data_IF_105956625070
#
_entry.id   IF_105956625070
#
_cell.length_a   1.000
_cell.length_b   1.000
_cell.length_c   1.000
_cell.angle_alpha   90.00
_cell.angle_beta   90.00
_cell.angle_gamma   90.00
#
_symmetry.space_group_name_H-M   'P 1'
#
loop_
_entity.id
_entity.type
_entity.pdbx_description
1 polymer ?
#
# COMPACT_ATOMS: atom_id res chain seq x y z
N UNK A 1 0.22 8.69 -11.03
CA UNK A 1 0.91 7.37 -9.67
C UNK A 1 -0.35 7.46 -8.82
N UNK A 2 -1.47 8.36 -8.52
CA UNK A 2 -2.92 8.29 -7.67
C UNK A 2 -3.82 7.30 -8.79
N UNK A 3 -3.76 7.46 -10.10
CA UNK A 3 -4.93 7.31 -10.98
C UNK A 3 -4.46 6.06 -11.39
N UNK A 4 -3.29 5.18 -11.34
CA UNK A 4 -3.14 3.40 -10.81
C UNK A 4 -3.80 2.94 -10.23
N UNK A 5 -4.05 3.15 -9.34
CA UNK A 5 -4.72 2.73 -8.15
C UNK A 5 -6.30 2.60 -7.79
N UNK A 6 -6.72 3.58 -8.72
CA UNK A 6 -8.18 3.67 -9.08
C UNK A 6 -8.23 2.69 -10.48
N UNK A 7 -7.17 2.42 -11.47
CA UNK A 7 -7.49 2.09 -12.87
C UNK A 7 -7.19 0.40 -12.44
N UNK A 8 -6.48 0.15 -11.08
CA UNK A 8 -6.42 -1.00 -10.62
C UNK A 8 -7.72 -1.59 -9.94
N UNK A 9 -8.00 -0.64 -8.94
CA UNK A 9 -9.28 -1.53 -8.95
C UNK A 9 -10.27 -1.56 -9.88
N UNK A 10 -10.21 -0.41 -10.56
CA UNK A 10 -11.96 -0.75 -11.65
C UNK A 10 -11.48 -2.20 -12.47
N UNK A 11 -9.76 -2.56 -12.67
CA UNK A 11 -9.14 -3.40 -13.23
C UNK A 11 -9.85 -4.62 -12.62
N UNK A 12 -9.84 -4.95 -11.71
CA UNK A 12 -9.65 -5.82 -10.34
C UNK A 12 -11.50 -6.13 -10.71
N UNK A 13 -12.06 -5.08 -10.57
CA UNK A 13 -14.08 -5.37 -10.10
C UNK A 13 -14.30 -6.05 -11.55
N UNK A 14 -13.67 -5.18 -12.73
CA UNK A 14 -14.37 -5.95 -14.00
C UNK A 14 -13.59 -7.17 -14.40
N UNK A 15 -12.58 -7.67 -13.99
CA UNK A 15 -11.94 -8.53 -13.71
C UNK A 15 -12.91 -9.86 -13.03
N UNK A 16 -13.60 -9.45 -12.00
CA UNK A 16 -14.35 -10.37 -11.54
C UNK A 16 -16.00 -10.37 -11.68
N UNK A 17 -16.67 -9.09 -12.34
CA UNK A 17 -17.73 -8.63 -13.33
C UNK A 17 -17.72 -10.10 -14.46
N UNK A 18 -16.28 -10.06 -15.37
CA UNK A 18 -16.26 -10.93 -16.52
C UNK A 18 -16.32 -12.67 -16.00
N UNK A 19 -16.04 -12.95 -15.06
CA UNK A 19 -16.07 -14.16 -14.11
C UNK A 19 -17.02 -14.62 -13.23
N UNK A 20 -18.07 -13.69 -12.96
CA UNK A 20 -19.31 -13.69 -12.79
C UNK A 20 -20.01 -13.77 -14.36
N UNK A 21 -20.15 -13.28 -15.19
CA UNK A 21 -20.90 -13.21 -16.61
C UNK A 21 -20.73 -14.77 -17.23
N UNK A 22 -19.33 -15.93 -16.32
CA UNK A 22 -19.00 -16.78 -17.43
C UNK A 22 -17.81 -17.09 -18.03
N UNK A 23 -16.66 -15.98 -18.10
CA UNK A 23 -15.67 -15.88 -18.78
C UNK A 23 -14.62 -16.63 -17.70
N UNK A 24 -13.60 -17.56 -18.23
CA UNK A 24 -12.60 -18.29 -17.42
C UNK A 24 -12.02 -17.05 -17.13
N UNK A 25 -11.15 -17.03 -16.16
CA UNK A 25 -9.83 -15.85 -15.57
C UNK A 25 -8.82 -15.75 -16.94
N UNK A 26 -8.25 -16.44 -17.97
CA UNK A 26 -7.34 -16.16 -18.77
C UNK A 26 -8.35 -15.41 -19.81
N UNK A 27 -9.30 -15.70 -19.90
CA UNK A 27 -10.66 -15.05 -21.25
C UNK A 27 -10.68 -13.47 -20.35
N UNK A 28 -11.11 -13.56 -19.44
CA UNK A 28 -11.15 -11.95 -18.39
C UNK A 28 -10.01 -11.49 -18.26
N UNK A 29 -9.09 -12.01 -18.29
CA UNK A 29 -7.81 -10.89 -18.17
C UNK A 29 -7.05 -10.52 -19.74
N UNK A 30 -7.26 -11.38 -20.61
CA UNK A 30 -7.27 -11.44 -22.43
C UNK A 30 -8.16 -9.88 -23.14
N UNK A 31 -9.50 -9.86 -22.82
CA UNK A 31 -10.55 -9.45 -22.66
C UNK A 31 -10.09 -7.73 -22.26
N UNK A 32 -9.56 -7.52 -21.11
CA UNK A 32 -9.44 -6.58 -20.24
C UNK A 32 -7.94 -5.82 -20.70
N UNK A 33 -7.13 -6.74 -21.72
CA UNK A 33 -6.24 -6.36 -22.09
C UNK A 33 -5.96 -6.02 -23.10
N UNK A 34 -7.02 -6.78 -24.37
CA UNK A 34 -6.16 -6.98 -25.69
C UNK A 34 -8.14 -6.84 -26.25
N UNK A 35 -9.02 -7.38 -25.93
CA UNK A 35 -10.21 -7.17 -26.40
C UNK A 35 -11.41 -6.07 -26.42
N UNK A 36 -10.49 -4.61 -26.42
CA UNK A 36 -11.30 -3.66 -27.03
C UNK A 36 -12.62 -2.98 -26.18
N UNK A 37 -12.42 -3.97 -24.68
CA UNK A 37 -13.33 -3.29 -23.77
C UNK A 37 -13.37 -1.75 -23.49
N UNK A 38 -14.43 -1.29 -23.61
CA UNK A 38 -14.77 0.27 -22.91
C UNK A 38 -15.21 0.31 -21.54
N UNK A 39 -14.23 0.80 -20.68
CA UNK A 39 -14.81 0.93 -19.39
C UNK A 39 -15.22 2.05 -18.65
N UNK A 40 -16.40 2.39 -18.39
CA UNK A 40 -16.61 3.53 -17.49
C UNK A 40 -16.62 3.47 -16.45
N UNK A 41 -16.01 4.50 -15.60
CA UNK A 41 -15.92 4.63 -13.87
C UNK A 41 -16.40 5.33 -13.59
N UNK A 42 -16.74 5.94 -12.14
CA UNK A 42 -17.21 7.14 -11.44
C UNK A 42 -15.97 8.14 -11.15
N UNK A 43 -14.97 7.51 -11.57
CA UNK A 43 -13.97 8.79 -11.10
C UNK A 43 -13.92 10.32 -11.87
N UNK A 44 -14.14 11.11 -11.06
CA UNK A 44 -13.95 12.49 -11.00
C UNK A 44 -12.48 13.26 -11.11
N UNK A 45 -12.10 13.41 -12.17
CA UNK A 45 -10.24 13.80 -12.81
C UNK A 45 -10.38 14.60 -11.80
N UNK A 46 -11.44 15.87 -11.33
CA UNK A 46 -10.96 17.21 -11.12
C UNK A 46 -10.82 16.73 -9.57
N UNK A 47 -11.42 16.16 -8.32
CA UNK A 47 -11.61 15.91 -7.48
C UNK A 47 -10.49 14.76 -6.87
N UNK A 48 -9.81 14.13 -7.88
CA UNK A 48 -8.94 12.96 -8.03
C UNK A 48 -7.07 14.08 -8.13
N UNK A 49 -7.28 14.41 -8.83
CA UNK A 49 -6.02 15.59 -8.73
C UNK A 49 -5.71 16.86 -7.57
N UNK A 50 -6.80 17.04 -6.90
CA UNK A 50 -7.33 17.77 -5.74
C UNK A 50 -6.69 16.58 -4.25
N UNK A 51 -7.29 15.45 -4.22
CA UNK A 51 -6.84 14.22 -3.66
C UNK A 51 -5.64 14.14 -3.54
N UNK A 52 -4.75 14.10 -4.77
CA UNK A 52 -3.20 13.95 -4.85
C UNK A 52 -2.72 15.28 -4.28
N UNK A 53 -3.05 16.48 -5.16
CA UNK A 53 -2.23 17.62 -4.25
C UNK A 53 -1.91 17.56 -2.89
N UNK A 54 -3.22 17.32 -2.27
CA UNK A 54 -3.22 17.28 -0.77
C UNK A 54 -1.84 15.99 -0.28
N UNK A 55 -2.38 14.99 -0.57
CA UNK A 55 -1.39 14.07 -0.33
C UNK A 55 -0.32 13.59 -0.22
N UNK A 56 0.18 14.62 -1.78
CA UNK A 56 1.67 15.32 -1.80
C UNK A 56 2.06 16.56 -0.72
N UNK A 57 1.55 16.98 -0.50
CA UNK A 57 1.52 18.26 0.59
C UNK A 57 2.29 17.68 1.60
N UNK A 58 3.65 17.55 2.63
CA UNK A 58 4.28 17.17 3.54
C UNK A 58 3.78 17.95 4.53
N UNK A 59 3.04 19.38 4.31
CA UNK A 59 2.78 20.18 5.76
C UNK A 59 0.90 19.59 5.85
N UNK A 60 0.41 18.64 5.68
CA UNK A 60 -1.18 17.93 5.91
C UNK A 60 -0.29 17.16 6.63
N UNK A 61 0.92 16.58 7.19
CA UNK A 61 0.98 15.23 7.84
C UNK A 61 2.27 15.99 9.30
N UNK A 62 2.22 14.88 10.24
CA UNK A 62 3.20 15.78 11.31
C UNK A 62 4.71 15.40 10.35
N UNK A 63 5.42 16.57 11.56
CA UNK A 63 6.62 16.80 11.37
C UNK A 63 7.99 15.58 11.26
N UNK A 64 7.71 15.05 12.22
CA UNK A 64 8.24 13.70 12.89
C UNK A 64 7.83 12.87 11.98
N UNK A 65 8.43 12.63 10.56
CA UNK A 65 7.80 11.38 9.59
C UNK A 65 8.56 10.35 9.62
N UNK A 66 8.76 9.20 9.70
CA UNK A 66 9.66 7.99 9.60
C UNK A 66 9.70 7.59 8.79
N UNK A 67 10.46 6.24 8.08
CA UNK A 67 10.63 6.03 7.46
C UNK A 67 10.47 4.08 7.35
N UNK A 68 9.67 3.31 6.73
CA UNK A 68 9.42 2.17 7.08
C UNK A 68 10.08 1.86 5.67
N UNK A 69 11.14 1.05 6.01
CA UNK A 69 11.67 0.08 4.92
C UNK A 69 11.21 -1.13 4.42
N UNK A 70 11.04 -1.49 3.01
CA UNK A 70 11.01 -2.31 2.09
C UNK A 70 12.33 -2.90 1.38
N UNK A 71 12.93 -4.30 1.72
CA UNK A 71 14.10 -4.44 1.14
C UNK A 71 14.08 -5.87 0.63
N UNK A 72 14.52 -6.35 -0.63
CA UNK A 72 15.25 -7.41 -1.28
C UNK A 72 16.69 -7.05 -1.80
N UNK A 73 17.25 -8.46 -1.75
CA UNK A 73 18.73 -8.31 -1.92
C UNK A 73 18.57 -10.07 -2.07
N UNK A 74 19.30 -10.33 -3.44
CA UNK A 74 19.93 -10.75 -4.34
C UNK A 74 21.27 -11.08 -4.29
N UNK A 75 21.53 -12.03 -3.91
CA UNK A 75 23.57 -12.08 -3.81
C UNK A 75 23.70 -13.39 -4.91
N UNK A 76 24.73 -13.24 -6.10
CA UNK A 76 25.87 -14.09 -6.91
C UNK A 76 26.79 -14.78 -6.44
N UNK A 77 26.17 -16.06 -5.80
CA UNK A 77 27.77 -16.57 -5.70
C UNK A 77 28.63 -16.75 -6.90
N UNK A 78 30.38 -17.12 -6.98
CA UNK A 78 31.01 -17.10 -7.96
C UNK A 78 30.53 -18.65 -8.78
N UNK A 79 29.93 -19.42 -8.31
CA UNK A 79 29.05 -21.15 -8.81
C UNK A 79 27.72 -20.32 -9.69
N UNK A 80 27.45 -18.96 -9.80
CA UNK A 80 26.36 -18.68 -10.38
C UNK A 80 24.51 -18.66 -9.70
N UNK A 81 24.88 -19.33 -8.44
CA UNK A 81 23.93 -19.52 -7.56
C UNK A 81 23.16 -18.29 -6.65
N UNK A 82 21.86 -18.32 -7.11
CA UNK A 82 21.44 -16.64 -6.71
C UNK A 82 20.44 -16.89 -5.55
N UNK A 83 21.52 -16.05 -4.18
CA UNK A 83 21.28 -16.46 -3.00
C UNK A 83 19.84 -14.85 -2.58
N UNK A 84 18.85 -15.36 -2.14
CA UNK A 84 17.74 -14.08 -1.66
C UNK A 84 17.18 -14.39 -0.44
N UNK A 85 17.39 -12.64 -0.03
CA UNK A 85 17.40 -12.36 1.14
C UNK A 85 16.19 -11.39 1.05
N UNK A 86 14.63 -11.54 1.95
CA UNK A 86 14.00 -10.30 2.04
C UNK A 86 14.33 -9.04 3.33
N UNK A 87 13.30 -8.42 3.71
CA UNK A 87 13.42 -7.59 4.80
C UNK A 87 13.03 -8.46 5.83
N UNK A 88 12.40 -9.81 6.05
CA UNK A 88 11.95 -10.26 6.92
C UNK A 88 13.55 -10.92 7.08
N UNK A 89 14.11 -11.32 6.77
CA UNK A 89 15.68 -11.81 6.84
C UNK A 89 16.77 -10.99 7.54
N UNK A 90 16.48 -10.11 6.85
CA UNK A 90 17.44 -8.66 7.37
C UNK A 90 16.73 -8.28 8.58
N UNK A 91 15.32 -7.97 9.37
CA UNK A 91 14.70 -7.64 10.19
C UNK A 91 15.39 -9.00 11.60
N UNK A 92 15.27 -10.08 11.09
CA UNK A 92 15.64 -11.34 11.59
C UNK A 92 16.95 -11.33 12.58
N UNK A 93 17.78 -11.18 11.32
CA UNK A 93 19.51 -10.91 11.30
C UNK A 93 19.62 -9.51 12.62
N UNK A 94 19.10 -8.33 12.76
CA UNK A 94 19.47 -7.72 13.58
C UNK A 94 18.92 -7.83 14.86
N UNK A 95 17.74 -8.58 14.83
CA UNK A 95 17.39 -9.19 15.79
C UNK A 95 18.50 -9.80 16.74
N UNK A 96 18.93 -10.57 16.00
CA UNK A 96 19.90 -11.87 16.73
C UNK A 96 20.81 -11.05 16.52
N UNK A 97 21.76 -10.32 16.26
CA UNK A 97 23.20 -9.51 15.96
C UNK A 97 23.29 -8.81 16.94
N UNK A 98 22.27 -7.60 16.72
CA UNK A 98 22.82 -6.38 17.07
C UNK A 98 21.41 -5.96 17.98
N UNK A 99 19.87 -6.05 18.08
CA UNK A 99 19.17 -5.25 18.68
C UNK A 99 17.95 -6.06 18.90
N UNK A 100 17.65 -6.79 19.59
CA UNK A 100 16.16 -7.84 20.05
C UNK A 100 15.23 -7.04 19.38
N UNK A 101 15.11 -5.67 19.58
CA UNK A 101 13.88 -4.82 19.30
C UNK A 101 13.85 -4.48 17.73
N UNK A 102 14.85 -4.40 17.31
CA UNK A 102 15.05 -3.93 15.72
C UNK A 102 13.52 -4.12 15.06
N UNK A 103 13.15 -3.14 13.74
CA UNK A 103 12.28 -3.32 13.45
C UNK A 103 12.57 -2.32 12.03
N UNK A 104 12.13 -2.16 10.92
CA UNK A 104 12.34 -1.77 9.35
C UNK A 104 11.80 -0.30 9.33
N UNK A 105 11.21 0.53 10.55
CA UNK A 105 11.09 1.54 10.81
C UNK A 105 12.18 2.71 11.55
N UNK A 106 12.86 3.71 10.60
CA UNK A 106 14.05 4.62 10.77
C UNK A 106 13.59 5.74 10.93
N UNK A 107 14.14 6.76 11.36
CA UNK A 107 14.07 8.57 11.83
C UNK A 107 14.83 8.96 10.62
N UNK A 108 15.73 8.26 9.78
CA UNK A 108 15.79 9.23 8.89
C UNK A 108 15.73 7.95 7.65
N UNK A 109 15.86 8.33 6.40
CA UNK A 109 16.70 7.83 4.66
C UNK A 109 18.30 7.03 5.39
N UNK A 110 18.80 8.16 5.79
CA UNK A 110 19.97 7.72 5.56
C UNK A 110 20.13 6.34 7.06
N UNK A 111 19.67 6.57 8.09
CA UNK A 111 19.82 5.26 8.85
C UNK A 111 19.06 3.99 8.74
N UNK A 112 18.24 4.09 7.45
CA UNK A 112 18.00 3.23 6.49
C UNK A 112 18.71 2.82 5.72
N UNK A 113 18.97 3.51 4.99
CA UNK A 113 20.63 3.28 4.12
C UNK A 113 21.80 2.35 4.58
N UNK A 114 21.82 3.07 5.87
CA UNK A 114 23.54 2.44 6.56
C UNK A 114 23.05 1.57 7.17
N UNK A 115 21.95 0.84 7.79
CA UNK A 115 21.39 -0.44 7.96
C UNK A 115 21.09 -1.56 6.51
N UNK A 116 20.60 -1.56 5.64
CA UNK A 116 20.88 -2.10 4.69
C UNK A 116 22.49 -2.19 3.80
N UNK A 117 23.28 -1.20 4.43
CA UNK A 117 24.84 -1.32 3.87
C UNK A 117 25.30 -2.63 4.80
N UNK A 118 24.99 -2.02 6.38
CA UNK A 118 25.32 -3.45 7.18
C UNK A 118 24.91 -4.63 6.97
N UNK A 119 23.81 -4.70 6.96
CA UNK A 119 22.73 -6.37 6.14
C UNK A 119 23.74 -6.83 4.89
N UNK A 120 23.57 -6.28 4.38
CA UNK A 120 24.14 -6.91 2.51
C UNK A 120 25.65 -6.72 2.76
N UNK A 121 26.16 -6.31 3.60
CA UNK A 121 27.85 -6.65 3.53
C UNK A 121 28.14 -8.00 4.67
N UNK A 122 27.17 -7.91 5.80
CA UNK A 122 27.35 -9.07 6.42
C UNK A 122 26.79 -10.19 5.73
N UNK A 123 25.44 -10.02 4.63
CA UNK A 123 25.51 -11.32 3.74
C UNK A 123 26.67 -12.09 2.79
N UNK A 124 27.21 -10.96 2.00
CA UNK A 124 28.05 -11.13 1.20
C UNK A 124 29.57 -12.01 2.04
N UNK A 125 29.84 -11.24 3.06
CA UNK A 125 30.64 -11.90 4.13
C UNK A 125 30.21 -13.01 4.60
N UNK A 126 29.39 -13.90 5.11
CA UNK A 126 28.85 -15.03 5.04
C UNK A 126 29.03 -16.16 4.03
N UNK A 127 28.53 -15.05 2.98
CA UNK A 127 28.41 -16.52 1.36
C UNK A 127 30.22 -16.29 0.59
N UNK A 128 31.58 -15.32 1.01
CA UNK A 128 32.29 -15.20 0.77
C UNK A 128 32.48 -14.42 -0.85
N UNK A 129 31.83 -14.05 -0.99
CA UNK A 129 31.24 -12.90 -1.90
C UNK A 129 31.96 -11.57 -1.89
N UNK A 130 32.80 -11.45 -2.70
CA UNK A 130 33.69 -9.60 -2.73
C UNK A 130 31.78 -8.94 -2.95
N UNK A 131 32.34 -7.62 -2.05
CA UNK A 131 31.42 -6.47 -2.18
C UNK A 131 32.08 -5.86 -3.35
N UNK A 132 30.98 -6.42 -4.75
CA UNK A 132 31.02 -5.59 -5.71
C UNK A 132 29.82 -5.59 -6.37
N UNK A 133 29.11 -4.57 -6.64
CA UNK A 133 27.90 -4.15 -7.23
C UNK A 133 27.57 -5.26 -8.50
N UNK A 134 27.99 -5.91 -8.81
CA UNK A 134 28.06 -7.06 -9.92
C UNK A 134 27.38 -8.18 -9.49
N UNK A 135 27.94 -8.53 -8.09
CA UNK A 135 27.63 -10.21 -7.23
C UNK A 135 26.10 -9.28 -6.89
N UNK A 136 25.69 -8.45 -6.84
CA UNK A 136 24.03 -8.48 -6.25
C UNK A 136 23.20 -7.65 -6.88
N UNK A 137 21.75 -7.70 -6.71
CA UNK A 137 20.69 -6.97 -7.16
C UNK A 137 20.23 -6.68 -5.74
N UNK A 138 19.59 -5.40 -5.64
CA UNK A 138 18.77 -5.39 -4.43
C UNK A 138 18.02 -3.89 -4.88
N UNK A 139 16.69 -4.07 -4.18
CA UNK A 139 15.64 -3.10 -4.26
C UNK A 139 15.49 -2.38 -3.08
N UNK A 140 15.27 -0.83 -2.76
CA UNK A 140 15.21 -0.47 -1.87
C UNK A 140 14.15 0.97 -2.19
N UNK A 141 12.75 0.19 -1.38
CA UNK A 141 12.04 1.93 -1.32
C UNK A 141 11.88 1.72 -0.23
N UNK A 142 11.29 3.42 0.40
CA UNK A 142 11.05 4.03 1.76
C UNK A 142 9.31 4.48 1.30
N UNK A 143 8.91 3.79 2.68
CA UNK A 143 7.22 4.93 2.98
C UNK A 143 7.09 5.13 3.71
N UNK A 144 7.40 6.90 3.99
CA UNK A 144 6.88 7.93 5.05
C UNK A 144 5.80 6.99 6.00
N UNK A 145 5.59 7.39 7.17
CA UNK A 145 4.95 6.99 8.44
C UNK A 145 4.38 8.26 8.75
N UNK A 146 3.30 8.26 9.63
CA UNK A 146 2.20 7.35 9.86
C UNK A 146 1.50 7.69 8.41
N UNK A 147 0.90 6.15 7.75
CA UNK A 147 0.70 6.49 6.59
C UNK A 147 -0.84 6.29 6.56
N UNK A 148 -1.91 6.80 5.64
CA UNK A 148 -3.34 7.08 5.32
C UNK A 148 -3.77 6.46 4.07
N UNK A 149 -4.73 6.57 3.96
CA UNK A 149 -5.49 6.32 2.74
C UNK A 149 -7.17 7.04 2.59
N UNK A 150 -7.95 7.31 1.36
CA UNK A 150 -8.96 7.90 1.54
C UNK A 150 -9.80 7.78 0.26
N UNK A 151 -11.45 7.52 0.61
CA UNK A 151 -11.85 7.05 -0.17
C UNK A 151 -12.88 8.52 -0.15
N UNK A 152 -13.40 9.36 -1.61
CA UNK A 152 -14.61 9.97 -1.59
C UNK A 152 -15.13 9.55 -2.61
N UNK A 153 -16.80 9.47 -1.74
CA UNK A 153 -17.74 8.87 -2.24
C UNK A 153 -18.97 10.29 -2.23
N UNK A 154 -19.75 10.68 -3.40
CA UNK A 154 -20.76 11.19 -3.93
C UNK A 154 -21.86 10.74 -3.00
N UNK A 155 -22.28 11.58 -2.03
CA UNK A 155 -23.63 10.95 -0.73
C UNK A 155 -24.89 10.49 -1.58
N UNK A 156 -25.63 11.46 -3.14
CA UNK A 156 -26.49 11.05 -3.52
C UNK A 156 -26.73 10.20 -4.18
N UNK A 157 -25.20 9.29 -4.93
CA UNK A 157 -25.11 8.38 -5.95
C UNK A 157 -24.25 7.44 -4.82
N UNK A 158 -24.15 7.37 -3.93
CA UNK A 158 -23.19 6.49 -3.44
C UNK A 158 -21.54 5.50 -4.74
N UNK A 159 -21.49 7.06 -5.51
CA UNK A 159 -20.56 6.66 -6.15
C UNK A 159 -19.12 6.99 -6.02
N UNK A 160 -18.05 6.44 -5.86
CA UNK A 160 -16.87 6.73 -5.62
C UNK A 160 -16.08 7.17 -6.63
N UNK A 161 -15.88 8.59 -6.35
CA UNK A 161 -15.71 9.76 -7.15
C UNK A 161 -13.31 9.77 -6.97
N UNK A 162 -13.22 9.57 -6.14
CA UNK A 162 -11.69 9.64 -5.80
C UNK A 162 -11.29 8.80 -5.03
N UNK A 163 -9.67 8.33 -4.94
CA UNK A 163 -9.68 7.38 -4.25
C UNK A 163 -7.87 7.35 -3.91
N UNK A 164 -7.54 7.36 -2.80
CA UNK A 164 -5.69 7.15 -2.87
C UNK A 164 -5.69 6.24 -1.45
N UNK A 165 -4.62 4.90 -2.32
CA UNK A 165 -4.40 4.27 -1.25
C UNK A 165 -3.19 3.88 -0.36
N UNK A 166 -2.52 5.20 0.03
CA UNK A 166 -1.27 5.95 0.63
C UNK A 166 -0.30 6.54 0.38
N UNK A 167 -0.02 7.31 1.24
CA UNK A 167 0.79 8.60 1.05
C UNK A 167 2.51 8.17 0.52
N UNK A 168 3.36 9.12 0.00
CA UNK A 168 4.06 8.99 -0.52
C UNK A 168 4.20 8.79 -1.76
N UNK A 169 5.58 8.48 -2.63
CA UNK A 169 5.76 8.15 -4.34
C UNK A 169 5.59 6.77 -4.60
N UNK A 170 4.62 6.60 -5.36
CA UNK A 170 4.32 4.86 -5.71
C UNK A 170 6.07 4.47 -6.80
N UNK A 171 6.51 3.50 -6.19
CA UNK A 171 7.36 3.43 -7.49
C UNK A 171 7.00 2.17 -7.77
N UNK A 172 6.36 1.07 -7.50
CA UNK A 172 6.06 -0.13 -8.29
C UNK A 172 4.04 0.12 -8.59
N UNK A 173 4.05 -0.71 -9.85
CA UNK A 173 2.51 -1.29 -9.93
C UNK A 173 1.65 -1.94 -9.18
N UNK A 174 2.36 -2.61 -8.43
CA UNK A 174 1.44 -3.44 -7.42
C UNK A 174 1.75 -2.95 -6.01
N UNK A 175 1.80 -1.79 -5.85
CA UNK A 175 1.60 -0.82 -4.23
C UNK A 175 0.66 -1.34 -3.67
N UNK A 176 0.92 -1.48 -2.20
CA UNK A 176 -0.79 -1.75 -0.98
C UNK A 176 -1.67 -0.47 -1.17
N UNK A 177 -3.25 -1.17 -1.88
CA UNK A 177 -4.35 0.45 -1.83
C UNK A 177 -4.31 -0.16 0.09
N UNK A 178 -4.40 1.20 0.80
CA UNK A 178 -4.68 0.51 2.18
C UNK A 178 -6.36 1.12 2.67
N UNK A 179 -7.15 1.99 0.84
CA UNK A 179 -8.07 2.32 1.24
C UNK A 179 -9.34 0.95 0.57
N UNK A 180 -8.45 0.01 0.06
CA UNK A 180 -9.79 -0.90 -0.05
C UNK A 180 -8.71 -2.65 0.47
N UNK A 181 -7.63 -2.40 0.84
CA UNK A 181 -6.93 -3.64 1.25
C UNK A 181 -6.65 -3.73 2.59
N UNK A 182 -6.25 -2.70 3.48
CA UNK A 182 -5.44 -2.54 5.19
C UNK A 182 -7.41 -3.12 5.83
N UNK A 183 -6.89 -3.82 6.57
CA UNK A 183 -8.01 -3.89 7.80
C UNK A 183 -7.50 -3.48 8.71
N UNK A 184 -8.74 -2.50 9.55
CA UNK A 184 -8.25 -1.74 10.88
C UNK A 184 -9.46 -1.76 12.04
N UNK A 185 -9.12 -1.66 12.68
CA UNK A 185 -10.54 -1.47 14.18
C UNK A 185 -10.76 -0.44 13.58
N UNK A 186 -12.41 -0.26 13.74
CA UNK A 186 -13.28 1.25 12.85
C UNK A 186 -13.15 1.86 14.17
N UNK A 187 -12.71 1.18 15.18
CA UNK A 187 -13.60 2.30 16.94
C UNK A 187 -14.90 2.46 16.93
N UNK A 188 -14.82 3.98 17.53
CA UNK A 188 -16.27 4.64 17.14
C UNK A 188 -16.93 5.05 16.09
N UNK A 189 -16.33 5.19 14.85
CA UNK A 189 -17.06 5.28 13.75
C UNK A 189 -17.57 4.44 13.23
N UNK A 190 -17.49 3.18 13.86
CA UNK A 190 -18.68 2.15 13.65
C UNK A 190 -19.34 2.39 14.14
N UNK A 191 -20.14 3.39 15.53
CA UNK A 191 -21.37 3.62 15.93
C UNK A 191 -22.38 4.58 14.50
N UNK A 192 -21.95 5.00 14.06
CA UNK A 192 -22.73 5.65 12.56
C UNK A 192 -23.40 3.93 11.96
N UNK A 193 -23.12 3.44 11.65
CA UNK A 193 -24.05 1.66 11.51
C UNK A 193 -24.48 0.90 12.41
N UNK A 194 -23.38 0.90 13.78
CA UNK A 194 -24.27 -0.34 14.48
C UNK A 194 -25.22 0.52 15.39
N UNK A 195 -24.92 2.14 15.63
CA UNK A 195 -26.12 2.69 16.55
C UNK A 195 -26.65 3.55 15.89
N UNK A 196 -26.36 4.88 15.13
CA UNK A 196 -27.64 6.27 14.81
C UNK A 196 -28.13 5.01 13.52
N UNK A 197 -28.07 4.99 12.27
CA UNK A 197 -28.57 4.10 11.32
C UNK A 197 -29.34 3.11 11.95
N UNK A 198 -29.52 2.33 12.97
CA UNK A 198 -30.89 1.43 13.19
C UNK A 198 -31.27 2.33 13.82
N UNK A 199 -31.18 2.91 14.81
CA UNK A 199 -31.96 4.30 15.71
C UNK A 199 -32.78 4.94 15.11
N UNK A 200 -32.16 5.61 14.00
CA UNK A 200 -33.07 6.16 12.50
C UNK A 200 -34.24 5.82 12.19
N UNK A 201 -33.56 4.61 11.53
CA UNK A 201 -34.19 3.45 10.51
C UNK A 201 -35.57 2.97 11.11
N UNK A 202 -35.03 2.15 11.79
CA UNK A 202 -35.78 1.20 12.96
C UNK A 202 -36.69 1.21 14.00
N UNK A 203 -35.10 2.21 15.00
CA UNK A 203 -35.76 2.54 16.39
C UNK A 203 -37.02 3.79 15.89
N UNK A 204 -37.59 4.97 15.35
CA UNK A 204 -38.51 5.56 15.39
C UNK A 204 -37.53 6.96 16.09
N UNK A 205 -36.39 6.86 15.79
CA UNK A 205 -35.82 7.86 16.55
C UNK A 205 -35.41 9.07 15.55
N UNK A 206 -35.34 10.28 15.60
CA UNK A 206 -34.36 11.69 15.07
C UNK A 206 -33.11 11.69 15.54
N UNK A 207 -32.94 12.86 14.88
CA UNK A 207 -31.43 13.49 15.05
C UNK A 207 -31.88 14.51 16.79
N UNK A 208 -33.17 14.98 16.94
CA UNK A 208 -33.78 15.35 17.76
C UNK A 208 -34.07 14.71 19.20
N UNK A 209 -33.49 13.33 19.31
CA UNK A 209 -33.92 12.27 20.16
C UNK A 209 -32.80 12.31 21.55
N UNK A 210 -33.80 12.73 22.15
CA UNK A 210 -32.49 13.03 23.95
C UNK A 210 -32.55 11.94 24.43
N UNK A 211 -31.53 11.65 25.28
CA UNK A 211 -31.43 10.44 26.02
C UNK A 211 -31.26 11.25 27.58
N UNK A 212 -31.75 10.99 28.69
CA UNK A 212 -31.40 10.90 29.98
C UNK A 212 -30.03 10.10 30.62
#
# INVERSE_FOLDING_TARGET
>A
AASDVYKRQVYEQVKQDLILAGYNETMAETLLTSGGLRVESTLDPKIQNILNEEYADASNYPENVKWYLNYALTIISPDGTKNNFSKENMMTWFKQNQNSKFNLIFSSQDDAYAAVDTYRSAMLAQLGVEDNADNYEETISMTPQPQSAMVIEEQNTGYVVAMIGGRGAKEGRRTLNRATSAKRLPGSTFKVVASYAPALDSAGKTLATVYN
#
